data_IF_005226435996
#
_entry.id   IF_005226435996
#
_cell.length_a   1.000
_cell.length_b   1.000
_cell.length_c   1.000
_cell.angle_alpha   90.00
_cell.angle_beta   90.00
_cell.angle_gamma   90.00
#
_symmetry.space_group_name_H-M   'P 1'
#
loop_
_entity.id
_entity.type
_entity.pdbx_description
1 polymer ?
#
# COMPACT_ATOMS: atom_id res chain seq x y z
N UNK A 1 5.07 -23.53 -14.35
CA UNK A 1 6.27 -23.33 -13.43
C UNK A 1 6.17 -22.47 -12.28
N UNK A 2 5.82 -21.07 -12.21
CA UNK A 2 6.20 -20.61 -10.90
C UNK A 2 4.85 -20.67 -9.82
N UNK A 3 3.73 -20.88 -11.02
CA UNK A 3 2.74 -20.86 -9.66
C UNK A 3 2.58 -22.40 -8.52
N UNK A 4 3.04 -23.24 -9.28
CA UNK A 4 3.74 -24.22 -9.11
C UNK A 4 4.29 -24.73 -7.90
N UNK A 5 5.69 -23.72 -7.86
CA UNK A 5 6.22 -23.43 -7.09
C UNK A 5 6.14 -23.13 -5.75
N UNK A 6 4.94 -21.56 -5.96
CA UNK A 6 4.86 -20.77 -4.69
C UNK A 6 3.34 -22.02 -4.12
N UNK A 7 2.89 -22.89 -4.74
CA UNK A 7 1.62 -23.79 -4.31
C UNK A 7 2.73 -24.78 -3.25
N UNK A 8 3.89 -25.41 -3.63
CA UNK A 8 4.72 -26.17 -3.54
C UNK A 8 5.15 -25.81 -1.83
N UNK A 9 5.82 -24.70 -1.73
CA UNK A 9 6.45 -24.13 -0.68
C UNK A 9 5.08 -23.50 0.17
N UNK A 10 3.89 -23.55 0.02
CA UNK A 10 2.84 -22.89 0.92
C UNK A 10 2.06 -23.89 1.15
N UNK A 11 2.45 -25.64 0.64
CA UNK A 11 1.98 -26.54 1.18
C UNK A 11 2.59 -27.11 1.91
N UNK A 12 3.79 -26.81 2.39
CA UNK A 12 5.11 -27.68 2.80
C UNK A 12 4.74 -26.64 4.33
N UNK A 13 3.84 -25.54 4.64
CA UNK A 13 3.61 -24.92 5.89
C UNK A 13 1.89 -25.78 6.77
N UNK A 14 2.43 -26.14 7.71
CA UNK A 14 1.38 -26.84 8.45
C UNK A 14 1.10 -25.83 9.85
N UNK A 15 1.23 -24.60 9.80
CA UNK A 15 1.15 -24.09 10.59
C UNK A 15 -0.39 -22.75 10.31
N UNK A 16 -1.22 -22.11 11.38
CA UNK A 16 -2.07 -21.28 10.77
C UNK A 16 -0.79 -20.11 10.21
N UNK A 17 -1.51 -19.78 9.12
CA UNK A 17 -0.45 -18.47 8.34
C UNK A 17 -1.48 -17.28 8.38
N UNK A 18 -1.38 -16.05 9.03
CA UNK A 18 -1.41 -15.07 8.77
C UNK A 18 -0.86 -14.12 7.40
N UNK A 19 -1.39 -13.58 6.50
CA UNK A 19 -0.91 -12.86 5.47
C UNK A 19 -1.12 -11.23 5.53
N UNK A 20 -0.23 -10.45 5.59
CA UNK A 20 -0.23 -9.10 5.95
C UNK A 20 -1.22 -8.84 4.41
N UNK A 21 -2.30 -8.26 4.15
CA UNK A 21 -3.29 -7.78 3.10
C UNK A 21 -3.44 -6.47 3.12
N UNK A 22 -2.21 -5.64 1.97
CA UNK A 22 -2.24 -4.56 1.80
C UNK A 22 -3.52 -3.59 0.90
N UNK A 23 -4.10 -4.57 -0.04
CA UNK A 23 -5.09 -4.59 -1.03
C UNK A 23 -4.45 -4.27 -2.48
N UNK A 24 -3.40 -4.28 -2.43
CA UNK A 24 -2.33 -4.33 -3.75
C UNK A 24 -2.38 -6.02 -4.07
N UNK A 25 -2.10 -5.76 -5.66
CA UNK A 25 -2.15 -7.16 -6.11
C UNK A 25 -1.41 -8.04 -5.73
N UNK A 26 0.52 -7.66 -4.99
CA UNK A 26 1.18 -9.04 -4.37
C UNK A 26 0.89 -9.86 -3.43
N UNK A 27 -0.10 -8.69 -2.46
CA UNK A 27 -0.74 -9.55 -1.18
C UNK A 27 -2.16 -10.48 -1.13
N UNK A 28 -2.67 -9.57 -2.65
CA UNK A 28 -3.99 -10.04 -3.06
C UNK A 28 -4.10 -11.58 -3.97
N UNK A 29 -2.72 -11.80 -4.44
CA UNK A 29 -1.89 -12.89 -5.25
C UNK A 29 -1.77 -13.68 -4.37
N UNK A 30 -0.95 -13.28 -3.24
CA UNK A 30 -0.21 -14.25 -2.52
C UNK A 30 -1.44 -15.11 -1.57
N UNK A 31 -2.67 -14.06 -0.90
CA UNK A 31 -3.77 -14.62 -0.24
C UNK A 31 -4.93 -15.77 -1.38
N UNK A 32 -4.81 -15.49 -2.60
CA UNK A 32 -5.72 -16.39 -3.26
C UNK A 32 -5.28 -17.71 -3.58
N UNK A 33 -3.89 -17.63 -3.75
CA UNK A 33 -3.48 -18.93 -4.07
C UNK A 33 -2.84 -19.42 -2.66
N UNK A 34 -2.63 -18.86 -1.34
CA UNK A 34 -2.36 -19.92 -0.46
C UNK A 34 -3.68 -20.19 0.39
N UNK A 35 -4.87 -19.51 -0.04
CA UNK A 35 -6.39 -20.02 0.00
C UNK A 35 -6.49 -21.29 -0.36
N UNK A 36 -6.31 -21.35 -1.43
CA UNK A 36 -6.53 -22.27 -2.25
C UNK A 36 -5.56 -23.41 -2.46
N UNK A 37 -4.13 -23.35 -2.12
CA UNK A 37 -3.20 -24.39 -1.75
C UNK A 37 -3.45 -25.08 -0.78
N UNK A 38 -3.44 -24.60 0.92
CA UNK A 38 -3.12 -25.01 2.17
C UNK A 38 -4.72 -25.13 2.43
N UNK A 39 -3.91 -26.35 3.33
CA UNK A 39 -4.97 -27.42 4.25
C UNK A 39 -5.59 -26.58 5.54
N UNK A 40 -3.89 -26.26 6.02
CA UNK A 40 -4.49 -25.18 7.10
C UNK A 40 -4.87 -24.27 7.24
N UNK A 41 -5.40 -23.57 8.59
CA UNK A 41 -5.58 -22.05 8.50
C UNK A 41 -4.91 -21.14 7.53
N UNK A 42 -5.18 -19.81 6.88
CA UNK A 42 -4.79 -18.95 5.90
C UNK A 42 -5.95 -17.73 6.31
N UNK A 43 -5.15 -16.70 6.73
CA UNK A 43 -5.83 -15.60 7.82
C UNK A 43 -5.18 -14.18 7.18
N UNK A 44 -6.02 -13.79 6.25
CA UNK A 44 -6.11 -12.76 5.93
C UNK A 44 -6.06 -11.26 6.70
N UNK A 45 -4.77 -10.79 6.93
CA UNK A 45 -4.84 -9.32 7.87
C UNK A 45 -4.89 -8.09 7.05
N UNK A 46 -5.87 -7.26 7.47
CA UNK A 46 -5.79 -5.84 6.89
C UNK A 46 -5.82 -5.05 8.07
N UNK A 47 -4.84 -4.15 7.85
CA UNK A 47 -5.25 -2.66 8.59
C UNK A 47 -5.60 -1.54 7.92
N UNK A 48 -6.82 -1.10 8.72
CA UNK A 48 -7.43 -0.12 8.62
C UNK A 48 -7.03 1.42 9.54
N UNK A 49 -6.83 2.34 8.74
CA UNK A 49 -6.37 3.36 9.42
C UNK A 49 -6.55 4.69 8.17
N UNK A 50 -6.35 5.63 8.59
CA UNK A 50 -6.23 6.92 7.41
C UNK A 50 -4.96 6.92 6.20
N UNK A 51 -3.99 6.27 6.85
CA UNK A 51 -3.20 5.87 5.85
C UNK A 51 -3.63 4.98 4.41
N UNK A 52 -4.44 4.24 4.60
CA UNK A 52 -5.24 3.16 3.65
C UNK A 52 -6.03 3.37 2.91
N UNK A 53 -5.67 3.76 1.32
CA UNK A 53 -7.01 3.98 0.90
C UNK A 53 -8.29 3.29 0.98
N UNK A 54 -9.05 4.02 0.86
CA UNK A 54 -10.74 3.25 1.21
C UNK A 54 -11.04 1.80 -0.15
N UNK A 55 -10.24 2.39 -1.28
CA UNK A 55 -10.44 1.62 -2.12
C UNK A 55 -9.77 0.31 -1.98
N UNK A 56 -8.71 0.39 -1.47
CA UNK A 56 -8.06 -0.85 -0.92
C UNK A 56 -8.85 -1.41 -0.39
N UNK A 57 -9.14 -1.04 1.52
CA UNK A 57 -10.21 -1.29 2.02
C UNK A 57 -11.79 -2.34 1.22
N UNK A 58 -11.95 -1.54 0.78
CA UNK A 58 -12.85 -2.52 -0.01
C UNK A 58 -12.74 -3.84 -1.07
N UNK A 59 -11.40 -3.27 -1.48
CA UNK A 59 -11.37 -4.45 -2.41
C UNK A 59 -10.92 -5.81 -1.97
N UNK A 60 -10.21 -5.75 -0.32
CA UNK A 60 -10.03 -6.88 0.27
C UNK A 60 -11.12 -7.26 0.97
N UNK A 61 -12.69 -6.46 1.37
CA UNK A 61 -13.98 -6.85 1.72
C UNK A 61 -14.21 -7.51 0.59
N UNK A 62 -14.34 -7.40 -0.49
CA UNK A 62 -14.67 -7.73 -1.66
C UNK A 62 -14.10 -9.10 -2.32
N UNK A 63 -12.95 -9.24 -2.17
CA UNK A 63 -12.55 -10.63 -2.67
C UNK A 63 -12.47 -11.25 -1.43
N UNK A 64 -12.33 -10.84 0.00
CA UNK A 64 -12.65 -12.18 0.90
C UNK A 64 -13.67 -12.90 0.74
N UNK A 65 -14.56 -11.80 0.46
CA UNK A 65 -16.51 -12.30 0.37
C UNK A 65 -16.48 -12.94 -0.75
N UNK A 66 -15.67 -12.88 -2.08
CA UNK A 66 -15.86 -13.92 -3.40
C UNK A 66 -14.96 -14.98 -2.91
N UNK A 67 -13.97 -15.00 -2.39
CA UNK A 67 -13.14 -16.34 -2.59
C UNK A 67 -13.37 -16.91 -0.94
N UNK A 68 -14.57 -16.53 0.08
CA UNK A 68 -14.77 -17.01 1.11
C UNK A 68 -13.35 -17.19 2.37
N UNK A 69 -12.44 -15.95 1.86
CA UNK A 69 -11.52 -15.88 3.08
C UNK A 69 -11.80 -15.62 4.28
N UNK A 70 -11.28 -15.96 5.44
CA UNK A 70 -11.05 -15.54 6.70
C UNK A 70 -10.35 -13.89 6.90
N UNK A 71 -10.51 -12.95 6.47
CA UNK A 71 -10.40 -11.76 6.78
C UNK A 71 -10.71 -11.41 8.55
N UNK A 72 -9.77 -10.44 8.97
CA UNK A 72 -9.22 -9.86 9.89
C UNK A 72 -9.03 -7.85 9.63
N UNK A 73 -9.65 -7.71 10.37
CA UNK A 73 -9.33 -5.86 9.92
C UNK A 73 -9.24 -5.88 11.37
N UNK A 74 -7.75 -4.97 11.30
CA UNK A 74 -7.06 -4.67 12.52
C UNK A 74 -6.46 -2.79 12.45
N UNK A 75 -6.89 -2.35 13.73
CA UNK A 75 -5.79 -0.98 13.87
C UNK A 75 -4.40 -1.17 14.38
N UNK A 76 -3.35 -0.79 13.34
CA UNK A 76 -1.61 -1.02 13.65
C UNK A 76 -1.39 -0.26 14.46
N UNK A 77 -2.20 0.59 14.92
CA UNK A 77 -1.28 1.82 15.69
C UNK A 77 -0.15 2.74 15.65
N UNK A 78 -0.40 2.98 14.08
CA UNK A 78 0.94 3.05 13.73
C UNK A 78 1.17 4.95 13.72
N UNK A 79 -0.17 5.64 14.43
CA UNK A 79 -0.11 6.90 14.18
C UNK A 79 0.08 7.29 15.92
N UNK A 80 0.03 6.10 16.68
CA UNK A 80 0.69 5.86 18.29
C UNK A 80 2.10 6.00 18.33
N UNK A 81 2.82 5.76 17.12
CA UNK A 81 4.20 6.01 17.45
C UNK A 81 4.75 7.56 16.74
N UNK A 82 5.09 8.33 17.47
CA UNK A 82 6.00 9.85 17.01
C UNK A 82 7.20 9.37 16.56
N UNK A 83 7.78 8.50 16.43
CA UNK A 83 8.84 8.28 14.67
C UNK A 83 7.95 7.78 13.63
N UNK A 84 6.52 7.04 13.39
CA UNK A 84 5.89 7.00 12.38
C UNK A 84 5.47 8.54 12.06
N UNK A 85 4.71 9.34 13.13
CA UNK A 85 4.40 10.65 12.89
C UNK A 85 4.72 11.63 12.39
N UNK A 86 6.42 11.69 13.05
CA UNK A 86 7.73 12.64 12.50
C UNK A 86 7.82 12.28 10.99
N UNK A 87 7.46 11.04 10.16
CA UNK A 87 7.62 11.23 9.00
C UNK A 87 9.21 11.11 8.67
N UNK A 88 9.87 10.28 8.77
CA UNK A 88 11.28 10.28 8.32
C UNK A 88 11.14 9.64 7.08
N UNK A 89 12.58 9.73 6.29
CA UNK A 89 13.05 9.12 5.18
C UNK A 89 12.46 7.56 5.56
N UNK A 90 12.89 7.00 6.65
CA UNK A 90 12.40 5.40 7.24
C UNK A 90 11.43 5.16 7.96
N UNK A 91 9.95 6.33 7.73
CA UNK A 91 8.98 5.79 7.81
C UNK A 91 8.37 4.80 8.20
N UNK A 92 8.74 4.10 6.65
CA UNK A 92 8.18 2.29 6.01
C UNK A 92 8.43 1.22 7.06
N UNK A 93 9.74 1.60 8.06
CA UNK A 93 10.42 0.77 8.72
C UNK A 93 9.13 0.86 10.57
N UNK A 94 8.73 1.95 10.86
CA UNK A 94 7.94 1.63 11.70
C UNK A 94 6.37 1.47 11.77
N UNK A 95 5.71 1.88 10.53
CA UNK A 95 4.49 1.77 9.96
C UNK A 95 4.61 0.12 10.16
N UNK A 96 5.70 -0.65 9.60
CA UNK A 96 5.92 -2.08 9.37
C UNK A 96 5.49 -2.76 10.53
N UNK A 97 6.77 -1.95 11.35
CA UNK A 97 7.26 -2.68 12.71
C UNK A 97 5.53 -2.70 13.48
N UNK A 98 5.10 -1.96 13.74
CA UNK A 98 3.66 -1.42 14.39
C UNK A 98 2.42 -2.63 13.53
N UNK A 99 2.39 -2.62 12.31
CA UNK A 99 1.69 -3.55 11.66
C UNK A 99 1.60 -5.43 12.23
N UNK A 100 3.00 -5.12 12.65
CA UNK A 100 3.62 -6.73 12.38
C UNK A 100 3.07 -7.18 14.10
N UNK A 101 3.63 -5.96 14.77
CA UNK A 101 3.39 -6.21 16.73
C UNK A 101 2.19 -6.08 16.12
N UNK A 102 1.07 -5.47 15.99
CA UNK A 102 -0.18 -5.67 16.24
C UNK A 102 -0.67 -7.20 15.63
N UNK A 103 -0.22 -7.32 14.44
CA UNK A 103 -0.80 -8.94 14.46
C UNK A 103 -0.49 -10.26 15.18
N UNK A 104 1.19 -9.55 15.82
CA UNK A 104 1.51 -11.13 16.53
C UNK A 104 0.53 -10.84 17.77
N UNK A 105 0.01 -9.72 18.63
CA UNK A 105 -0.32 -9.46 19.63
C UNK A 105 -1.61 -10.20 19.51
N UNK A 106 -2.78 -10.15 17.93
CA UNK A 106 -3.67 -10.61 18.15
C UNK A 106 -3.38 -12.61 18.02
N UNK A 107 -2.44 -12.67 17.41
CA UNK A 107 -1.86 -14.07 17.35
C UNK A 107 -2.22 -14.88 18.74
N UNK A 108 -1.68 -14.05 19.69
CA UNK A 108 -1.10 -14.60 21.35
C UNK A 108 -2.71 -14.64 22.04
N UNK A 109 -3.43 -14.07 21.66
CA UNK A 109 -4.74 -13.49 21.92
C UNK A 109 -5.34 -15.07 21.57
N UNK A 110 -4.91 -15.54 20.85
CA UNK A 110 -5.97 -16.38 20.15
C UNK A 110 -5.35 -17.77 19.50
N UNK A 111 -4.24 -18.17 19.60
CA UNK A 111 -3.21 -19.21 19.15
C UNK A 111 -2.60 -19.96 20.52
N UNK A 112 -2.88 -20.81 20.86
CA UNK A 112 -1.66 -21.98 21.47
C UNK A 112 -0.87 -22.65 20.72
N UNK A 113 0.55 -22.35 20.08
CA UNK A 113 1.11 -22.81 19.13
C UNK A 113 1.86 -21.90 18.56
N UNK A 114 2.83 -22.52 17.16
CA UNK A 114 3.67 -22.04 16.40
C UNK A 114 3.04 -21.68 15.12
N UNK A 115 2.75 -20.18 15.05
CA UNK A 115 2.15 -19.35 13.87
C UNK A 115 3.20 -18.85 12.48
N UNK A 116 2.91 -18.19 11.61
CA UNK A 116 3.38 -17.42 10.05
C UNK A 116 3.09 -16.47 9.88
N UNK A 117 3.64 -15.43 9.70
CA UNK A 117 3.19 -14.52 9.10
C UNK A 117 3.92 -13.95 8.33
N UNK A 118 3.00 -13.72 6.95
CA UNK A 118 3.39 -13.98 5.58
C UNK A 118 3.23 -12.53 4.55
N UNK A 119 4.30 -11.73 4.24
CA UNK A 119 3.94 -10.84 3.20
C UNK A 119 4.25 -10.87 1.30
N UNK A 120 3.30 -10.31 1.06
CA UNK A 120 3.35 -9.98 -0.56
C UNK A 120 4.75 -9.30 -1.38
N UNK A 121 6.37 -9.09 -0.53
CA UNK A 121 7.51 -8.87 -0.91
C UNK A 121 7.79 -9.67 -1.80
N UNK A 122 8.20 -9.56 -3.25
CA UNK A 122 9.01 -10.16 -4.38
C UNK A 122 10.00 -9.77 -4.50
N UNK A 123 10.77 -10.36 -5.42
CA UNK A 123 12.13 -10.51 -6.04
C UNK A 123 12.56 -8.58 -6.38
N UNK A 124 11.50 -8.28 -6.94
CA UNK A 124 12.18 -6.81 -7.55
C UNK A 124 12.39 -5.87 -5.86
N UNK A 125 11.39 -6.12 -4.99
CA UNK A 125 11.32 -5.47 -3.90
C UNK A 125 13.00 -5.27 -3.12
N UNK A 126 13.73 -6.06 -3.49
CA UNK A 126 14.92 -6.19 -2.43
C UNK A 126 15.99 -5.34 -2.83
N UNK A 127 16.01 -5.38 -4.59
CA UNK A 127 16.62 -4.13 -5.16
C UNK A 127 16.70 -2.32 -4.77
N UNK A 128 15.63 -2.18 -3.92
CA UNK A 128 15.50 -1.06 -3.69
C UNK A 128 15.78 -0.73 -1.82
N UNK A 129 15.89 0.82 -1.44
CA UNK A 129 15.69 0.87 -0.29
C UNK A 129 14.60 1.06 0.29
N UNK A 130 14.00 -0.07 0.85
CA UNK A 130 12.81 -0.39 1.69
C UNK A 130 13.02 -0.83 2.81
N UNK A 131 12.93 0.62 4.23
CA UNK A 131 13.18 0.02 5.38
C UNK A 131 11.83 -1.09 6.25
N UNK A 132 11.22 -1.01 5.49
CA UNK A 132 9.98 -1.68 5.72
C UNK A 132 10.46 -3.20 5.53
N UNK A 133 11.25 -3.83 4.99
CA UNK A 133 12.17 -5.10 4.91
C UNK A 133 13.07 -5.31 6.07
N UNK A 134 13.50 -4.60 7.13
CA UNK A 134 14.22 -4.78 7.71
C UNK A 134 13.30 -5.09 9.13
N UNK A 135 12.30 -4.19 9.35
CA UNK A 135 10.76 -4.22 10.34
C UNK A 135 9.92 -5.61 10.26
N UNK A 136 10.29 -6.34 8.88
CA UNK A 136 10.03 -7.53 8.58
C UNK A 136 11.06 -9.04 9.00
N UNK A 137 12.11 -9.00 8.93
CA UNK A 137 13.29 -9.67 9.06
C UNK A 137 13.53 -9.55 10.77
N UNK A 138 13.36 -8.22 11.35
CA UNK A 138 13.11 -8.83 12.75
C UNK A 138 12.19 -9.35 13.38
N UNK A 139 11.29 -9.41 12.67
CA UNK A 139 9.81 -10.70 13.26
C UNK A 139 10.14 -11.82 12.56
N UNK A 140 10.66 -12.24 11.65
CA UNK A 140 10.96 -13.24 11.16
C UNK A 140 9.41 -13.45 9.82
N UNK A 141 9.13 -12.58 9.24
CA UNK A 141 8.15 -12.58 8.58
C UNK A 141 8.20 -13.21 6.92
N UNK A 142 7.36 -14.40 7.07
CA UNK A 142 8.05 -15.06 5.57
C UNK A 142 7.85 -14.17 4.41
N UNK A 143 8.28 -14.43 3.18
CA UNK A 143 7.94 -14.06 2.36
C UNK A 143 8.10 -14.82 0.85
N UNK A 144 6.96 -15.85 0.85
CA UNK A 144 7.31 -16.72 -0.30
C UNK A 144 7.65 -16.59 -1.21
N UNK A 145 7.13 -14.92 -2.32
CA UNK A 145 7.70 -14.83 -2.90
C UNK A 145 8.73 -14.76 -3.65
N UNK A 146 10.18 -14.65 -2.64
CA UNK A 146 10.87 -14.48 -2.73
C UNK A 146 12.30 -15.75 -2.45
N UNK A 147 11.56 -16.38 -1.73
CA UNK A 147 11.50 -17.85 -1.63
C UNK A 147 11.36 -18.55 -2.73
N UNK A 148 10.53 -17.91 -3.40
CA UNK A 148 10.04 -19.31 -4.77
C UNK A 148 10.76 -18.42 -5.89
N UNK A 149 11.69 -16.99 -5.88
CA UNK A 149 12.24 -16.44 -6.75
C UNK A 149 11.52 -15.91 -7.68
N UNK A 150 9.98 -15.08 -6.97
CA UNK A 150 8.93 -14.62 -8.15
C UNK A 150 9.26 -13.15 -7.90
N UNK A 151 8.91 -12.50 -8.99
CA UNK A 151 8.99 -11.62 -9.72
C UNK A 151 7.68 -10.73 -9.74
N UNK A 152 7.82 -9.34 -9.90
CA UNK A 152 6.48 -8.89 -10.32
C UNK A 152 5.69 -9.03 -11.37
N UNK A 153 6.49 -9.27 -12.45
CA UNK A 153 5.34 -9.97 -13.76
C UNK A 153 5.13 -11.17 -13.36
N UNK A 154 5.78 -12.10 -12.63
CA UNK A 154 5.00 -13.81 -12.73
C UNK A 154 4.17 -13.61 -11.72
N UNK A 155 4.27 -12.55 -10.17
CA UNK A 155 3.09 -12.32 -9.67
C UNK A 155 2.12 -11.88 -10.83
N UNK A 156 1.78 -10.89 -11.35
CA UNK A 156 0.83 -10.60 -12.69
C UNK A 156 0.31 -11.95 -13.69
N UNK A 157 1.45 -12.73 -14.14
CA UNK A 157 0.60 -13.56 -14.38
C UNK A 157 -0.28 -14.98 -13.64
N UNK A 158 0.95 -14.82 -12.27
CA UNK A 158 -0.42 -16.57 -10.98
C UNK A 158 -1.28 -14.96 -11.24
N UNK A 159 -1.75 -13.76 -11.20
CA UNK A 159 -2.93 -13.06 -10.46
C UNK A 159 -3.78 -13.61 -11.56
N UNK A 160 -3.60 -13.97 -12.91
CA UNK A 160 -4.76 -14.43 -13.57
C UNK A 160 -5.26 -15.88 -13.66
N UNK A 161 -4.30 -16.25 -13.52
CA UNK A 161 -4.31 -17.98 -13.29
C UNK A 161 -5.32 -18.09 -11.82
N UNK A 162 -4.97 -17.29 -10.74
CA UNK A 162 -5.66 -17.59 -9.87
C UNK A 162 -7.04 -16.94 -9.74
N UNK A 163 -7.68 -16.65 -10.96
CA UNK A 163 -8.87 -15.65 -10.76
C UNK A 163 -9.38 -14.40 -10.68
N UNK A 164 -8.05 -13.88 -10.37
CA UNK A 164 -8.02 -11.77 -10.12
C UNK A 164 -8.83 -10.96 -11.28
N UNK A 165 -8.55 -11.54 -12.69
CA UNK A 165 -9.38 -10.82 -13.76
C UNK A 165 -8.11 -9.45 -14.11
N UNK A 166 -8.89 -8.66 -13.55
CA UNK A 166 -8.37 -7.08 -14.21
C UNK A 166 -7.44 -6.64 -12.95
N UNK A 167 -8.01 -7.04 -11.87
CA UNK A 167 -7.13 -7.00 -11.08
C UNK A 167 -5.89 -7.31 -11.13
N UNK A 168 -5.30 -8.06 -11.86
CA UNK A 168 -3.71 -8.21 -12.54
C UNK A 168 -3.10 -7.18 -12.97
N UNK A 169 -3.94 -5.66 -13.43
CA UNK A 169 -3.48 -5.13 -13.78
C UNK A 169 -3.38 -3.73 -12.98
N UNK A 170 -3.55 -3.86 -11.62
CA UNK A 170 -3.33 -2.87 -11.01
C UNK A 170 -2.38 -2.06 -10.43
N UNK A 171 -2.11 -0.87 -10.79
CA UNK A 171 -0.91 -0.04 -10.65
C UNK A 171 -0.56 -0.47 -8.92
N UNK A 172 0.59 0.20 -8.63
CA UNK A 172 1.06 0.24 -7.71
C UNK A 172 0.12 1.53 -6.68
N UNK A 173 -0.09 1.40 -5.51
CA UNK A 173 -1.16 2.21 -4.88
C UNK A 173 0.08 2.28 -3.07
N UNK A 174 0.64 2.92 -3.30
CA UNK A 174 1.28 3.09 -1.87
C UNK A 174 0.47 4.15 -0.90
N UNK A 175 0.60 3.58 0.46
CA UNK A 175 -0.23 4.31 1.29
C UNK A 175 -0.45 5.70 1.24
N UNK A 176 -1.34 6.49 1.59
CA UNK A 176 -1.92 8.20 1.57
C UNK A 176 -0.44 8.74 2.26
N UNK A 177 -0.29 8.61 3.21
CA UNK A 177 1.44 9.17 3.72
C UNK A 177 2.49 9.48 3.21
N UNK A 178 2.57 8.65 1.46
CA UNK A 178 4.06 9.01 0.81
C UNK A 178 3.37 9.54 0.14
N UNK A 179 2.35 10.89 0.47
CA UNK A 179 1.93 12.32 0.09
C UNK A 179 2.68 13.21 0.69
N UNK A 180 2.77 12.90 1.47
CA UNK A 180 3.51 13.96 2.65
C UNK A 180 4.79 13.85 2.68
N UNK A 181 5.11 15.17 2.17
CA UNK A 181 6.99 15.37 2.58
C UNK A 181 7.22 15.17 3.60
N UNK A 182 8.55 14.43 3.50
CA UNK A 182 9.76 13.76 4.22
C UNK A 182 9.75 15.04 5.27
N UNK A 183 9.78 15.34 6.74
CA UNK A 183 9.68 15.55 7.59
C UNK A 183 8.68 16.51 7.96
N UNK A 184 7.29 16.46 7.09
CA UNK A 184 6.39 17.46 7.73
C UNK A 184 5.45 16.06 8.54
N UNK A 185 5.10 16.61 9.94
CA UNK A 185 4.27 15.39 10.64
C UNK A 185 2.96 14.93 9.38
N UNK A 186 2.78 13.64 10.03
CA UNK A 186 1.44 12.77 9.27
C UNK A 186 0.22 13.24 10.18
N UNK A 187 -0.26 13.63 10.16
CA UNK A 187 -2.12 14.07 10.32
C UNK A 187 -3.02 13.52 9.87
N UNK A 188 -4.00 13.18 10.63
CA UNK A 188 -5.29 12.44 9.90
C UNK A 188 -5.68 12.99 9.05
N UNK A 189 -6.05 14.39 9.42
CA UNK A 189 -6.73 15.66 8.23
C UNK A 189 -6.22 15.80 7.02
N UNK A 190 -4.76 15.58 7.27
CA UNK A 190 -3.74 15.66 5.54
C UNK A 190 -4.23 14.44 4.63
N UNK A 191 -4.38 13.42 5.35
CA UNK A 191 -4.27 11.90 4.71
C UNK A 191 -5.78 12.24 3.84
N UNK A 192 -7.35 13.02 4.84
CA UNK A 192 -8.22 12.73 4.48
C UNK A 192 -8.21 13.99 3.02
N UNK A 193 -7.70 15.18 3.63
CA UNK A 193 -7.65 16.30 2.36
C UNK A 193 -7.00 15.33 1.30
N UNK A 194 -5.69 14.57 1.06
CA UNK A 194 -5.16 14.30 -0.15
C UNK A 194 -6.14 13.20 -0.32
N UNK A 195 -6.66 12.22 0.53
CA UNK A 195 -7.92 11.66 -0.34
C UNK A 195 -9.34 12.29 -1.38
N UNK A 196 -9.44 13.00 -0.59
CA UNK A 196 -10.20 13.87 -1.29
C UNK A 196 -10.05 14.82 -2.74
N UNK A 197 -9.08 14.70 -2.73
CA UNK A 197 -8.36 15.64 -3.62
C UNK A 197 -8.05 14.61 -4.89
N UNK A 198 -6.93 13.75 -4.80
CA UNK A 198 -6.99 12.46 -5.12
C UNK A 198 -8.32 11.77 -6.17
N UNK A 199 -9.41 11.65 -4.97
CA UNK A 199 -10.56 11.08 -5.29
C UNK A 199 -11.23 12.10 -6.55
N UNK A 200 -11.71 13.19 -6.28
CA UNK A 200 -11.88 14.41 -7.20
C UNK A 200 -11.69 14.84 -8.26
N UNK A 201 -9.81 14.54 -8.79
CA UNK A 201 -9.26 14.65 -9.71
C UNK A 201 -9.33 12.89 -10.49
N UNK A 202 -9.43 12.04 -9.86
CA UNK A 202 -9.90 10.04 -10.28
C UNK A 202 -11.64 10.65 -10.91
N UNK A 203 -12.28 11.04 -10.22
CA UNK A 203 -13.79 11.31 -11.26
C UNK A 203 -13.45 12.15 -12.23
N UNK A 204 -12.76 13.76 -12.59
CA UNK A 204 -12.77 14.04 -13.28
C UNK A 204 -11.42 13.92 -14.62
N UNK A 205 -10.55 13.11 -14.46
CA UNK A 205 -9.44 12.24 -15.33
C UNK A 205 -9.85 11.23 -15.60
N UNK A 206 -10.39 10.51 -14.86
CA UNK A 206 -10.24 8.81 -15.08
C UNK A 206 -8.98 8.64 -14.17
N UNK A 207 -9.50 6.77 -13.96
CA UNK A 207 -8.08 6.48 -13.22
C UNK A 207 -6.64 6.62 -13.77
N UNK A 208 -5.62 7.20 -12.50
CA UNK A 208 -4.04 6.85 -13.68
C UNK A 208 -2.94 7.59 -12.16
N UNK A 209 -2.25 7.64 -12.33
CA UNK A 209 -1.28 8.13 -11.55
C UNK A 209 -1.52 9.40 -10.72
N UNK A 210 -2.25 9.81 -10.24
CA UNK A 210 -2.80 10.92 -9.84
C UNK A 210 -2.06 11.04 -8.12
N UNK A 211 -1.84 12.25 -7.86
CA UNK A 211 -1.24 11.82 -6.74
C UNK A 211 -1.37 13.82 -6.11
N UNK A 212 -2.26 13.95 -4.61
CA UNK A 212 -1.92 14.99 -4.29
C UNK A 212 -0.52 15.11 -3.36
N UNK A 213 0.47 15.88 -3.26
CA UNK A 213 1.39 16.13 -2.36
C UNK A 213 1.30 17.50 -1.25
N UNK A 214 1.30 17.00 -0.14
CA UNK A 214 1.53 18.09 0.92
C UNK A 214 3.07 18.22 1.10
N UNK A 215 3.42 19.62 0.90
CA UNK A 215 4.73 19.64 0.74
C UNK A 215 4.94 21.06 1.27
N UNK A 216 5.95 21.60 1.94
CA UNK A 216 6.08 22.79 2.45
C UNK A 216 5.52 24.08 2.51
N UNK A 217 5.63 24.63 0.96
CA UNK A 217 5.29 25.60 0.54
C UNK A 217 3.41 25.31 0.33
N UNK A 218 2.94 24.16 0.84
CA UNK A 218 1.62 24.58 -0.07
C UNK A 218 1.21 22.72 -0.55
N UNK A 219 0.42 22.75 -1.30
CA UNK A 219 -0.26 21.64 -1.78
C UNK A 219 0.51 21.66 -3.38
N UNK A 220 0.62 20.23 -4.07
CA UNK A 220 0.87 19.70 -5.52
C UNK A 220 0.06 19.03 -6.00
N UNK A 221 -0.40 19.32 -6.44
CA UNK A 221 -1.67 18.12 -7.74
C UNK A 221 -0.70 17.97 -9.10
N UNK A 222 -0.09 16.21 -8.76
CA UNK A 222 0.57 15.59 -9.55
C UNK A 222 -0.72 14.57 -10.59
N UNK A 223 -0.43 15.10 -12.24
CA UNK A 223 -1.85 14.19 -12.77
C UNK A 223 -0.88 13.96 -13.77
N UNK A 224 -1.36 12.40 -14.32
CA UNK A 224 -0.69 11.92 -15.78
C UNK A 224 -0.13 12.70 -16.83
N UNK A 225 1.00 12.90 -17.21
CA UNK A 225 1.91 13.57 -18.55
C UNK A 225 0.38 13.19 -19.84
N UNK A 226 0.15 12.30 -19.91
CA UNK A 226 -0.77 11.62 -21.17
C UNK A 226 -1.99 11.90 -20.68
N UNK A 227 -2.21 12.78 -19.67
CA UNK A 227 -3.71 13.25 -19.18
C UNK A 227 -4.28 13.99 -20.48
N UNK A 228 -3.53 14.72 -20.71
CA UNK A 228 -4.06 15.83 -21.81
C UNK A 228 -4.20 17.23 -20.82
N UNK A 229 -4.06 17.18 -19.83
CA UNK A 229 -4.24 18.65 -18.93
C UNK A 229 -2.95 19.47 -19.80
N UNK A 230 -1.68 19.13 -19.34
CA UNK A 230 -0.47 19.91 -19.90
C UNK A 230 -0.67 21.03 -21.72
N UNK A 231 -1.52 20.32 -21.82
CA UNK A 231 -1.81 20.42 -24.05
C UNK A 231 -2.83 21.11 -23.84
N UNK A 232 -3.86 21.45 -23.13
CA UNK A 232 -5.46 22.00 -23.03
C UNK A 232 -5.36 22.68 -22.21
N UNK A 233 -5.20 23.92 -22.41
CA UNK A 233 -5.44 25.44 -21.59
C UNK A 233 -7.21 25.44 -20.50
N UNK A 234 -7.82 24.72 -21.55
CA UNK A 234 -9.13 24.48 -20.50
C UNK A 234 -9.56 23.17 -19.80
N UNK A 235 -8.75 22.75 -19.86
CA UNK A 235 -8.41 21.56 -19.24
C UNK A 235 -7.65 21.77 -18.01
N UNK A 236 -6.66 22.06 -18.14
CA UNK A 236 -5.75 22.83 -16.86
C UNK A 236 -6.23 23.50 -15.99
N UNK A 237 -6.90 24.72 -16.52
CA UNK A 237 -7.87 25.66 -15.33
C UNK A 237 -9.09 24.79 -14.93
N UNK A 238 -9.09 23.72 -15.54
CA UNK A 238 -10.44 22.87 -14.72
C UNK A 238 -10.24 22.18 -13.59
N UNK A 239 -8.89 21.74 -13.76
CA UNK A 239 -8.17 21.22 -13.08
C UNK A 239 -7.90 21.22 -11.57
N UNK A 240 -6.76 22.81 -12.07
CA UNK A 240 -6.57 23.76 -10.82
C UNK A 240 -7.18 24.21 -10.46
N UNK A 241 -8.50 25.11 -10.72
CA UNK A 241 -9.82 25.44 -10.25
C UNK A 241 -10.39 24.10 -9.47
N UNK A 242 -10.60 23.09 -9.66
CA UNK A 242 -11.27 21.99 -8.86
C UNK A 242 -10.20 21.95 -7.56
N UNK A 243 -9.09 21.79 -7.99
CA UNK A 243 -7.60 21.26 -6.76
C UNK A 243 -8.18 23.10 -5.65
N UNK A 244 -7.86 24.12 -6.44
CA UNK A 244 -7.93 25.57 -5.55
C UNK A 244 -9.09 25.60 -4.46
N UNK A 245 -10.12 25.19 -5.18
CA UNK A 245 -11.64 25.11 -4.27
C UNK A 245 -11.27 24.35 -3.45
N UNK A 246 -10.76 22.93 -3.33
CA UNK A 246 -10.88 21.96 -2.22
C UNK A 246 -10.14 22.39 -1.39
N UNK A 247 -8.73 23.00 -1.79
CA UNK A 247 -7.88 23.45 -0.98
C UNK A 247 -8.24 24.82 -0.11
N UNK A 248 -9.03 25.91 -0.88
CA UNK A 248 -9.96 26.88 -0.27
C UNK A 248 -10.64 26.20 0.89
N UNK A 249 -11.49 25.71 0.76
CA UNK A 249 -12.07 24.70 1.78
C UNK A 249 -11.47 24.03 3.02
N UNK A 250 -10.33 23.72 3.09
CA UNK A 250 -9.31 22.77 3.80
C UNK A 250 -8.18 24.31 4.39
N UNK A 251 -8.45 25.04 4.24
CA UNK A 251 -7.11 25.92 4.46
C UNK A 251 -5.70 26.11 3.90
N UNK A 252 -5.97 25.71 2.77
CA UNK A 252 -4.70 24.95 2.15
C UNK A 252 -4.77 25.94 0.84
N UNK A 253 -3.29 26.28 0.20
CA UNK A 253 -3.12 26.57 -0.87
C UNK A 253 -2.52 25.82 -2.02
N UNK A 254 -3.09 25.97 -3.04
CA UNK A 254 -2.71 25.16 -4.13
C UNK A 254 -1.18 26.11 -4.40
N UNK A 255 -0.12 25.13 -4.31
CA UNK A 255 1.23 25.56 -5.52
C UNK A 255 1.10 25.62 -6.83
N UNK A 256 0.55 24.70 -6.91
CA UNK A 256 1.11 24.15 -8.68
C UNK A 256 0.21 22.67 -9.03
N UNK A 257 -0.45 22.89 -10.52
CA UNK A 257 -0.29 21.23 -11.02
C UNK A 257 0.74 21.08 -11.78
N UNK A 258 1.29 19.54 -11.69
CA UNK A 258 2.36 18.91 -12.42
C UNK A 258 2.53 18.09 -12.67
N UNK A 259 2.96 17.69 -14.08
CA UNK A 259 3.25 16.23 -14.39
C UNK A 259 3.61 15.15 -13.14
N UNK A 260 2.78 14.10 -12.92
CA UNK A 260 3.10 12.97 -11.92
C UNK A 260 4.77 12.74 -12.21
N UNK A 261 5.23 12.54 -10.68
CA UNK A 261 6.77 11.97 -10.56
C UNK A 261 6.74 11.58 -9.63
N UNK A 262 7.46 10.16 -10.11
CA UNK A 262 8.00 8.87 -8.98
C UNK A 262 8.39 9.36 -7.56
N UNK A 263 8.06 9.50 -6.37
CA UNK A 263 9.36 9.21 -5.57
C UNK A 263 9.18 10.95 -5.00
N UNK A 264 8.50 12.45 -5.69
CA UNK A 264 8.52 13.63 -5.25
C UNK A 264 8.33 14.21 -3.72
N UNK A 265 7.82 13.34 -2.93
CA UNK A 265 7.68 13.78 -1.60
C UNK A 265 8.79 13.26 -0.42
N UNK A 266 9.80 12.42 -1.41
CA UNK A 266 11.04 11.64 -0.21
C UNK A 266 12.05 12.72 -0.58
N UNK A 267 12.27 13.40 0.44
CA UNK A 267 13.42 14.42 0.37
C UNK A 267 14.60 13.33 1.05
N UNK A 268 15.31 12.62 0.30
CA UNK A 268 16.85 12.32 0.91
C UNK A 268 17.54 13.40 1.24
N UNK A 269 17.43 13.58 2.40
CA UNK A 269 19.07 14.63 2.80
C UNK A 269 20.01 13.77 3.23
N UNK A 270 20.82 13.74 2.25
CA UNK A 270 21.98 13.66 2.62
C UNK A 270 22.93 14.23 3.85
N UNK A 271 22.21 13.35 5.10
CA UNK A 271 22.81 13.59 6.55
C UNK A 271 24.38 13.63 6.22
N UNK A 272 25.38 14.60 5.86
CA UNK A 272 26.94 14.16 6.13
C UNK A 272 26.99 13.03 7.11
N UNK A 273 27.64 12.46 7.11
CA UNK A 273 28.05 11.25 7.78
C UNK A 273 29.07 12.09 9.23
#
# INVERSE_FOLDING_TARGET
MKLQSLQQILQLQTQPLYIALSGGIDSLTLMTVAAKARTAPTIAVHAVSAAVPLAATERCRGLAKKFGWQLEEIDAGEFNHEQYVANPVNRCYYCKSSLFDAILARIEDKAAGQVLIATGTNTDDLGDYRPGLKAAAERQVWQPYVEAGIDKNAIRAIAVEAGLGDLSRLPAQPCLSSRIETGITINVNDLRFVHKVESALEKLLGPGDIRCRVVSEGVVAQVPDDSGVFTDDKKYQLVENLVKEICADNNRQLVRVAPYSMGSAFLHHTQPV
#
